data_IF_168384599666
#
_entry.id   IF_168384599666
#
_cell.length_a   1.000
_cell.length_b   1.000
_cell.length_c   1.000
_cell.angle_alpha   90.00
_cell.angle_beta   90.00
_cell.angle_gamma   90.00
#
_symmetry.space_group_name_H-M   'P 1'
#
loop_
_entity.id
_entity.type
_entity.pdbx_description
1 polymer ?
#
# COMPACT_ATOMS: atom_id res chain seq x y z
N UNK A 1 -32.65 11.45 -1.86
CA UNK A 1 -31.21 11.42 -1.51
C UNK A 1 -30.37 11.81 -0.47
N UNK A 2 -29.87 13.05 -1.42
CA UNK A 2 -28.67 13.94 -0.44
C UNK A 2 -28.66 13.65 1.58
N UNK A 3 -29.87 14.07 1.38
CA UNK A 3 -30.73 14.13 3.61
C UNK A 3 -30.38 12.86 3.54
N UNK A 4 -30.64 11.79 3.22
CA UNK A 4 -30.79 10.70 3.99
C UNK A 4 -29.61 10.05 4.16
N UNK A 5 -28.48 9.97 2.92
CA UNK A 5 -27.09 9.52 3.27
C UNK A 5 -26.64 10.46 4.30
N UNK A 6 -26.50 11.48 4.48
CA UNK A 6 -26.13 12.35 5.68
C UNK A 6 -26.60 11.93 6.63
N UNK A 7 -28.04 11.38 6.98
CA UNK A 7 -28.45 10.68 8.27
C UNK A 7 -28.37 9.64 8.68
N UNK A 8 -27.92 8.80 7.66
CA UNK A 8 -27.26 7.12 7.61
C UNK A 8 -25.95 7.28 8.19
N UNK A 9 -25.21 8.53 7.49
CA UNK A 9 -23.70 8.71 8.08
C UNK A 9 -23.68 8.94 9.46
N UNK A 10 -24.55 10.22 9.76
CA UNK A 10 -24.38 10.62 11.35
C UNK A 10 -24.49 9.24 12.51
N UNK A 11 -25.41 8.48 12.08
CA UNK A 11 -26.03 7.23 12.46
C UNK A 11 -25.02 6.66 12.96
N UNK A 12 -24.13 6.18 11.80
CA UNK A 12 -23.14 5.37 11.36
C UNK A 12 -21.97 5.81 12.51
N UNK A 13 -21.76 6.98 12.60
CA UNK A 13 -20.62 7.50 13.20
C UNK A 13 -20.73 7.43 14.61
N UNK A 14 -21.90 7.91 14.94
CA UNK A 14 -22.27 7.84 16.54
C UNK A 14 -22.24 6.29 17.17
N UNK A 15 -22.46 5.47 16.45
CA UNK A 15 -22.60 3.96 16.72
C UNK A 15 -21.28 3.64 16.81
N UNK A 16 -20.18 3.94 16.19
CA UNK A 16 -18.68 3.83 16.28
C UNK A 16 -18.23 4.76 17.33
N UNK A 17 -18.94 5.80 17.70
CA UNK A 17 -18.30 6.52 19.30
C UNK A 17 -18.47 5.46 20.45
N UNK A 18 -19.16 4.73 20.59
CA UNK A 18 -19.41 3.76 21.80
C UNK A 18 -19.00 2.49 22.07
N UNK A 19 -18.27 2.10 21.02
CA UNK A 19 -17.32 1.15 21.08
C UNK A 19 -16.02 0.83 21.45
N UNK A 20 -15.66 2.16 21.75
CA UNK A 20 -14.35 2.61 21.98
C UNK A 20 -13.57 2.78 23.54
N UNK A 21 -14.41 2.41 24.09
CA UNK A 21 -14.56 2.81 25.74
C UNK A 21 -14.49 1.84 26.79
N UNK A 22 -13.91 0.05 26.38
CA UNK A 22 -13.69 -0.34 27.22
C UNK A 22 -12.47 -1.67 27.17
N UNK A 23 -11.16 -0.78 27.39
CA UNK A 23 -9.67 -1.67 27.73
C UNK A 23 -8.97 -1.16 28.87
N UNK A 24 -9.45 -1.39 29.90
CA UNK A 24 -8.64 -0.78 31.33
C UNK A 24 -7.99 -2.06 31.69
N UNK A 25 -6.70 -2.15 31.40
CA UNK A 25 -6.01 -3.19 32.89
C UNK A 25 -5.80 -4.59 32.86
N UNK A 26 -4.12 -5.13 32.28
CA UNK A 26 -3.28 -5.50 33.26
C UNK A 26 -2.10 -5.72 32.79
N UNK A 27 -1.27 -5.44 33.63
CA UNK A 27 -0.12 -5.32 33.75
C UNK A 27 0.41 -4.88 34.97
N UNK A 28 0.43 -5.53 36.31
CA UNK A 28 1.00 -5.19 37.56
C UNK A 28 1.38 -6.70 37.86
N UNK A 29 2.18 -7.27 37.22
CA UNK A 29 2.75 -8.65 38.04
C UNK A 29 3.88 -8.98 37.04
N UNK A 30 5.20 -8.48 36.76
CA UNK A 30 6.39 -9.40 37.34
C UNK A 30 7.87 -8.87 37.45
N UNK A 31 7.90 -8.27 38.64
CA UNK A 31 9.64 -8.19 38.86
C UNK A 31 9.96 -9.41 39.92
N UNK A 32 10.96 -9.99 39.03
CA UNK A 32 12.10 -11.16 40.03
C UNK A 32 13.03 -10.98 39.38
N UNK A 33 13.80 -10.36 40.18
CA UNK A 33 15.37 -10.20 39.84
C UNK A 33 15.75 -11.73 39.90
N UNK A 34 16.49 -12.42 39.11
CA UNK A 34 16.96 -13.60 39.35
C UNK A 34 17.99 -13.33 38.47
N UNK A 35 19.07 -14.03 38.14
CA UNK A 35 19.95 -14.63 38.25
C UNK A 35 19.85 -15.84 36.61
N UNK A 36 20.71 -15.54 35.31
CA UNK A 36 19.98 -16.21 34.09
C UNK A 36 20.50 -17.42 34.69
N UNK A 37 19.69 -18.94 34.47
CA UNK A 37 19.21 -20.46 34.55
C UNK A 37 19.20 -20.48 33.06
N UNK A 38 20.40 -21.66 32.69
CA UNK A 38 20.42 -22.81 31.72
C UNK A 38 19.38 -22.87 30.82
N UNK A 39 18.42 -23.42 31.26
CA UNK A 39 17.18 -23.07 31.36
C UNK A 39 16.44 -22.60 30.10
N UNK A 40 16.44 -21.04 30.81
CA UNK A 40 15.75 -20.11 30.74
C UNK A 40 15.95 -19.78 29.15
N UNK A 41 17.31 -19.89 28.62
CA UNK A 41 17.65 -19.67 27.72
C UNK A 41 17.66 -21.12 26.47
N UNK A 42 17.28 -22.06 26.93
CA UNK A 42 16.52 -23.02 25.86
C UNK A 42 15.13 -22.81 25.71
N UNK A 43 14.34 -22.36 26.49
CA UNK A 43 12.77 -22.01 26.31
C UNK A 43 12.68 -21.16 25.75
N UNK A 44 13.39 -19.97 25.59
CA UNK A 44 13.64 -18.70 24.66
C UNK A 44 13.67 -19.21 23.30
N UNK A 45 14.90 -20.40 23.38
CA UNK A 45 15.50 -20.38 21.94
C UNK A 45 14.32 -21.32 21.16
N UNK A 46 13.90 -22.27 21.93
CA UNK A 46 12.83 -23.23 21.22
C UNK A 46 12.00 -22.54 21.23
N UNK A 47 11.51 -21.59 21.78
CA UNK A 47 10.09 -21.02 21.29
C UNK A 47 10.07 -19.62 19.68
N UNK A 48 11.30 -19.39 20.28
CA UNK A 48 11.94 -18.48 19.13
C UNK A 48 11.54 -18.76 17.70
N UNK A 49 12.39 -20.36 17.77
CA UNK A 49 12.53 -21.32 17.04
C UNK A 49 10.92 -22.01 16.60
N UNK A 50 10.23 -22.04 16.97
CA UNK A 50 8.32 -22.45 16.96
C UNK A 50 7.64 -21.16 16.55
N UNK A 51 7.90 -20.24 16.95
CA UNK A 51 7.44 -18.81 16.50
C UNK A 51 7.81 -18.12 15.23
N UNK A 52 8.93 -18.97 14.80
CA UNK A 52 9.50 -18.31 13.29
C UNK A 52 9.07 -19.70 12.47
N UNK A 53 9.26 -20.51 12.68
CA UNK A 53 8.39 -21.82 12.12
C UNK A 53 7.22 -21.85 11.49
N UNK A 54 6.09 -21.40 12.94
CA UNK A 54 4.65 -21.02 12.20
C UNK A 54 4.74 -19.30 11.83
N UNK A 55 5.94 -18.69 11.50
CA UNK A 55 5.44 -17.70 10.98
C UNK A 55 5.60 -18.01 9.03
N UNK A 56 6.40 -18.90 8.47
CA UNK A 56 6.39 -19.59 7.07
C UNK A 56 5.28 -20.15 6.51
N UNK A 57 4.60 -20.71 7.23
CA UNK A 57 3.03 -21.38 6.85
C UNK A 57 2.05 -20.18 7.01
N UNK A 58 2.27 -19.02 7.56
CA UNK A 58 1.39 -17.85 7.20
C UNK A 58 1.27 -16.84 6.41
N UNK A 59 0.10 -17.01 5.45
CA UNK A 59 0.06 -15.42 4.65
C UNK A 59 0.95 -14.10 4.49
N UNK A 60 1.06 -13.90 3.67
CA UNK A 60 2.00 -12.27 4.11
C UNK A 60 0.98 -11.62 4.45
N UNK A 61 0.01 -11.70 4.10
CA UNK A 61 -1.46 -10.43 4.84
C UNK A 61 -1.51 -11.16 6.37
N UNK A 62 -1.24 -12.03 7.04
CA UNK A 62 -1.43 -12.43 8.35
C UNK A 62 0.17 -11.84 8.71
N UNK A 63 1.29 -11.78 7.94
CA UNK A 63 2.46 -11.62 8.62
C UNK A 63 2.92 -9.64 8.57
N UNK A 64 2.16 -9.32 7.75
CA UNK A 64 2.10 -7.76 7.70
C UNK A 64 0.35 -7.56 8.88
N UNK A 65 0.34 -8.13 9.54
CA UNK A 65 -0.32 -7.98 10.29
C UNK A 65 -2.07 -7.20 10.03
N UNK A 66 -2.37 -8.14 9.11
CA UNK A 66 -3.81 -7.51 8.34
C UNK A 66 -4.11 -6.36 7.83
N UNK A 67 -5.51 -6.10 7.71
CA UNK A 67 -6.19 -5.30 6.73
C UNK A 67 -5.72 -3.75 7.73
N UNK A 68 -5.98 -3.85 8.82
CA UNK A 68 -5.72 -2.69 9.78
C UNK A 68 -3.55 -1.64 9.81
N UNK A 69 -3.15 -2.93 9.70
CA UNK A 69 -1.84 -2.28 9.51
C UNK A 69 -1.29 -1.93 7.90
N UNK A 70 -2.34 -3.04 7.17
CA UNK A 70 -2.15 -2.74 5.32
C UNK A 70 -2.85 -1.35 5.30
N UNK A 71 -3.80 -1.02 6.09
CA UNK A 71 -4.53 0.31 5.58
C UNK A 71 -3.42 1.67 6.26
N UNK A 72 -2.57 1.13 7.30
CA UNK A 72 -2.24 2.42 7.55
C UNK A 72 -0.63 2.42 6.92
N UNK A 73 0.03 1.88 6.46
CA UNK A 73 0.92 1.93 5.61
C UNK A 73 0.57 2.60 4.04
N UNK A 74 -0.38 1.96 3.30
CA UNK A 74 -1.63 2.56 2.47
C UNK A 74 -1.58 3.79 2.11
N UNK A 75 -2.24 4.50 3.55
CA UNK A 75 -2.80 5.82 3.98
C UNK A 75 -1.51 6.59 3.99
N UNK A 76 -0.10 6.29 4.78
CA UNK A 76 0.71 7.35 4.69
C UNK A 76 1.43 7.32 2.95
N UNK A 77 1.82 5.96 2.84
CA UNK A 77 2.03 5.93 1.29
C UNK A 77 1.18 6.51 0.65
N UNK A 78 0.67 6.67 0.11
CA UNK A 78 -0.98 7.76 -0.38
C UNK A 78 -0.74 8.71 -0.32
N UNK A 79 -0.79 9.89 0.89
CA UNK A 79 -0.18 10.51 1.52
C UNK A 79 1.86 11.17 0.85
N UNK A 80 2.43 10.49 0.94
CA UNK A 80 3.82 10.72 0.28
C UNK A 80 3.72 10.56 -0.79
N UNK A 81 3.14 10.09 -1.70
CA UNK A 81 3.38 10.22 -3.16
C UNK A 81 2.68 11.59 -3.65
N UNK A 82 1.30 12.11 -3.10
CA UNK A 82 1.07 13.44 -3.47
C UNK A 82 1.98 14.65 -3.35
N UNK A 83 3.04 14.54 -2.99
CA UNK A 83 3.94 15.22 -2.50
C UNK A 83 5.47 15.02 -3.36
N UNK A 84 5.62 13.51 -3.42
CA UNK A 84 6.74 13.41 -4.45
C UNK A 84 7.12 14.51 -5.88
N UNK A 85 8.62 14.90 -5.30
CA UNK A 85 8.99 15.29 -6.29
C UNK A 85 8.89 15.20 -8.08
N UNK A 86 8.65 14.14 -8.45
CA UNK A 86 8.51 13.00 -9.52
C UNK A 86 7.14 12.92 -10.30
N UNK A 87 6.41 11.98 -9.58
CA UNK A 87 4.93 11.52 -9.59
C UNK A 87 3.90 12.28 -9.19
N UNK A 88 4.25 13.18 -7.89
CA UNK A 88 3.13 13.85 -7.33
C UNK A 88 2.86 15.40 -7.69
N UNK A 89 2.19 16.33 -6.92
CA UNK A 89 1.36 17.60 -7.50
C UNK A 89 2.72 18.57 -8.08
N UNK A 90 3.75 18.11 -8.60
CA UNK A 90 5.24 19.19 -8.83
C UNK A 90 5.55 18.20 -10.28
N UNK A 91 5.36 16.76 -10.81
CA UNK A 91 5.35 15.97 -11.53
C UNK A 91 5.41 16.84 -13.16
N UNK A 92 6.33 16.45 -13.70
CA UNK A 92 6.75 16.90 -14.96
C UNK A 92 5.19 16.16 -16.07
N UNK A 93 4.54 15.33 -15.57
CA UNK A 93 4.13 14.68 -16.40
C UNK A 93 2.33 15.16 -16.12
N UNK A 94 2.26 15.56 -17.47
CA UNK A 94 0.52 16.84 -16.99
C UNK A 94 -0.70 15.71 -16.23
N UNK A 95 -0.49 14.67 -16.64
CA UNK A 95 -1.74 13.89 -16.04
C UNK A 95 -1.46 12.84 -14.71
N UNK A 96 -0.39 12.60 -13.87
CA UNK A 96 0.03 13.00 -12.70
C UNK A 96 -0.66 14.26 -11.98
N UNK A 97 0.23 14.96 -12.55
CA UNK A 97 0.15 16.33 -11.89
C UNK A 97 -1.50 17.08 -11.92
N UNK A 98 -2.39 16.90 -12.68
CA UNK A 98 -4.13 17.12 -13.02
C UNK A 98 -4.25 16.52 -11.73
N UNK A 99 -4.24 14.83 -11.91
CA UNK A 99 -4.50 14.03 -10.53
C UNK A 99 -4.67 14.52 -9.61
N UNK A 100 -3.16 14.87 -9.52
CA UNK A 100 -2.81 15.18 -7.80
C UNK A 100 -3.00 17.07 -7.17
N UNK A 101 -3.30 17.46 -8.35
CA UNK A 101 -4.21 19.18 -7.90
C UNK A 101 -5.42 19.17 -8.05
N UNK A 102 -6.03 18.32 -8.72
CA UNK A 102 -7.43 18.67 -9.40
C UNK A 102 -8.36 17.52 -8.78
N UNK A 103 -7.93 16.58 -8.76
CA UNK A 103 -9.08 14.93 -8.27
C UNK A 103 -8.31 14.35 -7.00
N UNK A 104 -7.80 15.34 -6.27
CA UNK A 104 -7.60 14.80 -4.29
C UNK A 104 -8.63 14.55 -4.02
N UNK A 105 -9.94 15.24 -4.22
CA UNK A 105 -11.03 14.48 -3.77
C UNK A 105 -11.61 12.78 -3.44
N UNK A 106 -11.32 12.35 -4.39
CA UNK A 106 -11.06 10.96 -4.31
C UNK A 106 -9.97 10.06 -3.90
N UNK A 107 -8.84 11.09 -3.60
CA UNK A 107 -7.66 9.76 -2.55
C UNK A 107 -8.33 9.39 -1.54
N UNK A 108 -8.93 9.93 -0.92
CA UNK A 108 -9.45 8.17 0.06
C UNK A 108 -10.54 7.23 -0.42
N UNK A 109 -10.83 7.35 -1.22
CA UNK A 109 -11.61 5.78 -2.22
C UNK A 109 -10.15 5.62 -2.91
N UNK A 110 -9.19 6.11 -3.15
CA UNK A 110 -7.74 4.99 -3.82
C UNK A 110 -7.19 4.90 -3.05
N UNK A 111 -7.33 5.07 -1.84
CA UNK A 111 -6.32 4.64 -0.43
C UNK A 111 -7.36 2.93 -0.35
N UNK A 112 -8.61 3.30 0.36
CA UNK A 112 -9.32 2.02 0.09
C UNK A 112 -9.16 0.94 -0.77
N UNK A 113 -9.02 1.48 -2.07
CA UNK A 113 -9.01 0.82 -3.09
C UNK A 113 -7.40 -0.37 -3.71
N UNK A 114 -6.38 0.41 -3.02
CA UNK A 114 -4.95 0.14 -2.69
C UNK A 114 -4.72 -0.59 -1.46
N UNK A 115 -5.68 -0.12 0.13
CA UNK A 115 -5.56 -1.14 0.60
C UNK A 115 -6.49 -2.32 0.80
N UNK A 116 -7.18 -2.74 -0.57
CA UNK A 116 -8.05 -3.88 -0.57
C UNK A 116 -7.14 -4.56 -1.65
N UNK A 117 -6.44 -3.97 -2.57
CA UNK A 117 -5.78 -4.50 -3.71
C UNK A 117 -4.69 -5.29 -3.05
N UNK A 118 -3.38 -4.59 -1.93
CA UNK A 118 -2.77 -5.50 -1.51
C UNK A 118 -2.93 -6.34 -0.36
N UNK A 119 -4.26 -6.09 -0.08
CA UNK A 119 -4.91 -6.97 1.23
C UNK A 119 -4.87 -8.78 0.00
N UNK A 120 -5.82 -8.62 -1.05
CA UNK A 120 -5.75 -9.24 -2.00
C UNK A 120 -4.46 -10.53 -2.32
N UNK A 121 -3.80 -9.47 -2.77
CA UNK A 121 -2.62 -9.55 -3.58
C UNK A 121 -1.31 -10.52 -1.93
N UNK A 122 -1.76 -10.31 -0.86
CA UNK A 122 -0.79 -10.49 -0.02
C UNK A 122 -1.44 -12.07 0.28
N UNK A 123 -2.34 -12.25 -0.12
CA UNK A 123 -3.20 -14.00 0.12
C UNK A 123 -3.88 -13.51 1.47
N UNK A 124 -4.89 -12.35 1.64
CA UNK A 124 -5.61 -12.34 2.73
C UNK A 124 -7.05 -12.22 2.26
N UNK A 125 -8.16 -12.68 2.76
CA UNK A 125 -9.62 -13.26 2.44
C UNK A 125 -10.12 -12.34 1.84
N UNK A 126 -9.12 -10.99 1.15
CA UNK A 126 -10.49 -10.02 -0.11
C UNK A 126 -10.08 -10.24 -1.26
N UNK A 127 -11.49 -9.61 -2.11
CA UNK A 127 -11.16 -10.27 -3.39
C UNK A 127 -11.00 -8.73 -4.22
N UNK A 128 -10.15 -8.07 -4.75
CA UNK A 128 -9.96 -7.15 -5.32
C UNK A 128 -11.42 -6.87 -6.85
N UNK A 129 -11.68 -5.88 -6.32
CA UNK A 129 -13.04 -5.62 -6.99
C UNK A 129 -12.80 -4.18 -8.10
N UNK A 130 -11.74 -4.06 -8.25
CA UNK A 130 -11.38 -2.31 -9.11
C UNK A 130 -10.71 -2.79 -10.47
N UNK A 131 -10.72 -1.76 -11.03
CA UNK A 131 -9.89 -1.84 -12.53
C UNK A 131 -8.49 -2.67 -12.63
N UNK A 132 -8.27 -3.67 -13.35
CA UNK A 132 -6.94 -4.70 -13.75
C UNK A 132 -6.13 -3.11 -13.36
N UNK A 133 -4.95 -3.29 -13.44
CA UNK A 133 -3.91 -2.05 -13.37
C UNK A 133 -3.36 -1.52 -14.21
N UNK A 134 -3.16 -2.44 -15.60
CA UNK A 134 -3.14 -1.92 -16.83
C UNK A 134 -4.14 -0.44 -17.22
N UNK A 135 -5.20 -1.01 -17.29
CA UNK A 135 -6.20 0.28 -17.85
C UNK A 135 -6.66 1.12 -16.57
N UNK A 136 -6.37 0.88 -15.41
CA UNK A 136 -6.39 1.82 -14.30
C UNK A 136 -5.06 3.02 -14.70
N UNK A 137 -4.25 2.78 -15.65
CA UNK A 137 -2.98 3.67 -15.36
C UNK A 137 -2.86 4.10 -16.75
N UNK A 138 -3.30 3.46 -17.86
CA UNK A 138 -3.09 3.56 -18.95
C UNK A 138 -3.05 5.12 -19.20
N UNK A 139 -4.24 5.86 -18.70
CA UNK A 139 -3.96 7.36 -19.25
C UNK A 139 -3.70 8.13 -18.53
N UNK A 140 -2.96 7.47 -17.20
CA UNK A 140 -1.81 8.37 -16.87
C UNK A 140 -0.31 8.28 -17.72
N UNK A 141 -0.12 7.52 -18.20
CA UNK A 141 1.18 7.28 -19.39
C UNK A 141 2.05 7.09 -17.91
N UNK A 142 2.45 6.69 -17.15
CA UNK A 142 3.48 6.03 -16.00
C UNK A 142 4.91 5.93 -16.76
N UNK A 143 5.63 6.72 -16.76
CA UNK A 143 6.83 6.52 -17.16
C UNK A 143 7.80 5.14 -15.81
N UNK A 144 9.04 4.32 -16.62
CA UNK A 144 9.32 3.68 -15.54
C UNK A 144 10.15 4.34 -14.49
N UNK A 145 10.73 5.84 -14.85
CA UNK A 145 10.69 6.46 -13.39
C UNK A 145 10.24 7.22 -12.46
N UNK A 146 8.67 7.33 -13.19
CA UNK A 146 7.70 7.56 -11.98
C UNK A 146 7.22 6.81 -11.27
N UNK A 147 6.92 5.13 -11.97
CA UNK A 147 7.06 3.92 -11.09
C UNK A 147 8.06 4.03 -10.21
N UNK A 148 9.08 4.19 -10.73
CA UNK A 148 10.58 4.03 -9.34
C UNK A 148 10.01 4.73 -8.34
N UNK A 149 10.01 6.09 -8.40
CA UNK A 149 9.70 6.91 -7.98
C UNK A 149 8.90 6.29 -6.89
N UNK A 150 7.53 6.22 -7.33
CA UNK A 150 6.42 5.80 -6.13
C UNK A 150 6.74 4.34 -5.31
N UNK A 151 7.37 3.60 -6.38
CA UNK A 151 8.13 2.11 -5.45
C UNK A 151 8.83 2.82 -3.80
N UNK A 152 10.20 3.73 -4.37
CA UNK A 152 10.66 4.26 -3.03
C UNK A 152 9.65 5.04 -2.21
N UNK A 153 8.16 5.67 -2.79
CA UNK A 153 7.91 5.82 -1.36
C UNK A 153 7.00 5.33 -0.71
N UNK A 154 6.84 3.59 -1.18
CA UNK A 154 5.74 2.49 -1.07
C UNK A 154 7.38 1.95 0.31
N UNK A 155 8.62 1.97 -0.34
CA UNK A 155 9.82 1.33 0.96
C UNK A 155 9.68 2.62 2.05
N UNK A 156 9.76 3.93 1.80
CA UNK A 156 9.44 4.90 2.53
C UNK A 156 8.40 4.94 3.95
N UNK A 157 7.53 4.08 3.49
CA UNK A 157 6.25 3.76 4.05
C UNK A 157 6.18 2.30 5.08
N UNK A 158 6.84 2.00 4.46
CA UNK A 158 7.34 0.44 5.29
C UNK A 158 8.20 0.84 6.13
N UNK A 159 9.41 1.22 6.14
CA UNK A 159 10.27 1.40 7.00
C UNK A 159 9.83 2.64 8.17
N UNK A 160 8.61 3.24 7.40
CA UNK A 160 8.27 4.11 8.94
C UNK A 160 7.22 3.23 9.67
N UNK A 161 7.04 1.98 9.60
CA UNK A 161 6.36 1.26 10.52
C UNK A 161 7.22 0.14 10.74
N UNK A 162 8.41 0.42 10.74
CA UNK A 162 8.95 -0.81 10.96
C UNK A 162 8.48 -2.30 10.67
N UNK A 163 8.22 -1.82 9.36
CA UNK A 163 8.16 -3.67 8.95
C UNK A 163 9.27 -4.51 8.39
N UNK A 164 9.30 -5.50 8.89
CA UNK A 164 10.37 -6.48 8.53
C UNK A 164 11.01 -6.46 7.38
N UNK A 165 11.97 -7.01 7.38
CA UNK A 165 13.06 -6.91 5.96
C UNK A 165 12.34 -8.00 5.26
N UNK A 166 12.02 -8.98 5.58
CA UNK A 166 11.23 -10.03 4.79
C UNK A 166 10.06 -9.76 4.31
N UNK A 167 9.50 -9.15 4.85
CA UNK A 167 7.76 -8.59 4.56
C UNK A 167 7.71 -7.67 3.92
N UNK A 168 9.05 -6.66 3.75
CA UNK A 168 9.57 -5.36 3.02
C UNK A 168 9.48 -6.03 1.78
N UNK A 169 10.91 -6.80 2.06
CA UNK A 169 10.96 -7.17 0.51
C UNK A 169 10.05 -8.38 -0.71
N UNK A 170 9.57 -8.85 0.34
CA UNK A 170 8.24 -9.86 -0.60
C UNK A 170 7.05 -8.67 -0.81
N UNK A 171 6.69 -7.43 -0.35
CA UNK A 171 5.56 -6.57 -1.04
C UNK A 171 6.41 -5.41 -2.04
N UNK A 172 7.63 -5.23 -1.95
CA UNK A 172 8.58 -4.67 -2.78
C UNK A 172 8.43 -5.26 -4.12
N UNK A 173 8.67 -6.55 -4.08
CA UNK A 173 9.17 -7.49 -5.29
C UNK A 173 7.84 -7.43 -5.61
N UNK A 174 6.39 -8.04 -5.07
CA UNK A 174 5.32 -8.02 -5.56
C UNK A 174 4.42 -6.67 -5.96
N UNK A 175 5.38 -5.35 -6.03
CA UNK A 175 4.87 -4.11 -6.11
C UNK A 175 5.41 -4.30 -7.66
N UNK A 176 7.01 -4.26 -7.76
CA UNK A 176 7.76 -4.50 -8.76
C UNK A 176 7.02 -5.50 -9.68
N UNK A 177 6.44 -6.21 -9.74
CA UNK A 177 5.97 -7.10 -10.78
C UNK A 177 4.81 -6.57 -11.56
N UNK A 178 4.18 -5.62 -10.89
CA UNK A 178 3.42 -4.68 -11.94
C UNK A 178 3.77 -3.96 -12.05
N UNK A 179 4.81 -3.37 -12.98
CA UNK A 179 5.43 -2.52 -13.27
C UNK A 179 5.43 -2.48 -15.00
N UNK A 180 4.89 -3.71 -15.65
CA UNK A 180 4.92 -3.70 -16.95
C UNK A 180 3.83 -3.14 -17.15
N UNK A 181 2.56 -3.47 -16.34
CA UNK A 181 1.33 -3.53 -16.80
C UNK A 181 0.96 -1.59 -16.35
N UNK A 182 1.67 -1.34 -15.20
CA UNK A 182 1.23 0.15 -14.97
C UNK A 182 1.80 1.29 -15.76
N UNK A 183 2.97 0.53 -16.58
CA UNK A 183 4.07 1.41 -17.85
C UNK A 183 3.36 1.09 -19.24
N UNK A 184 2.73 0.10 -19.27
CA UNK A 184 2.26 -0.24 -20.81
C UNK A 184 1.95 1.05 -21.52
N UNK A 185 0.97 2.16 -21.25
CA UNK A 185 0.69 3.07 -21.48
C UNK A 185 1.19 4.39 -21.66
N UNK A 186 2.77 4.16 -21.36
CA UNK A 186 3.60 5.01 -21.47
C UNK A 186 4.39 4.61 -23.18
N UNK A 187 4.76 3.40 -22.75
CA UNK A 187 5.02 3.08 -23.93
C UNK A 187 4.09 2.71 -25.21
N UNK A 188 2.92 2.61 -25.01
CA UNK A 188 2.02 2.84 -26.28
C UNK A 188 2.08 4.30 -26.61
N UNK A 189 1.99 5.28 -25.85
CA UNK A 189 1.89 6.64 -26.65
C UNK A 189 3.31 6.53 -27.02
N UNK A 190 4.57 6.24 -26.79
CA UNK A 190 5.78 6.64 -27.46
C UNK A 190 6.23 5.66 -28.34
N UNK A 191 5.49 4.65 -28.57
CA UNK A 191 4.97 4.12 -30.32
C UNK A 191 4.54 4.61 -31.14
N UNK A 192 3.45 4.60 -30.99
CA UNK A 192 2.51 5.94 -31.55
C UNK A 192 3.29 7.30 -31.91
N UNK A 193 4.01 8.06 -31.13
CA UNK A 193 4.88 9.16 -31.39
C UNK A 193 5.48 8.80 -32.68
N UNK A 194 6.57 7.91 -32.43
CA UNK A 194 7.48 7.11 -33.52
C UNK A 194 7.02 6.64 -34.66
N UNK A 195 5.78 5.96 -34.54
CA UNK A 195 4.84 5.50 -36.03
C UNK A 195 4.64 7.33 -36.91
N UNK A 196 4.20 7.66 -36.12
CA UNK A 196 4.01 9.50 -36.71
C UNK A 196 4.69 10.03 -37.31
N UNK A 197 5.62 10.40 -36.19
CA UNK A 197 7.05 10.72 -37.09
C UNK A 197 7.18 9.98 -38.31
N UNK A 198 7.69 8.82 -38.49
CA UNK A 198 7.77 8.19 -39.59
C UNK A 198 7.14 8.05 -40.78
N UNK A 199 5.80 8.23 -40.55
CA UNK A 199 4.89 8.51 -41.67
C UNK A 199 5.39 10.25 -42.76
N UNK A 200 5.16 10.54 -41.78
CA UNK A 200 5.39 12.04 -42.10
C UNK A 200 6.78 12.27 -42.43
N UNK A 201 7.38 11.65 -42.73
CA UNK A 201 9.22 11.40 -43.01
C UNK A 201 9.00 10.76 -44.27
N UNK A 202 7.61 9.77 -44.76
CA UNK A 202 7.27 9.20 -45.82
C UNK A 202 6.28 10.58 -47.03
N UNK A 203 6.29 11.47 -46.72
CA UNK A 203 5.56 12.32 -47.13
C UNK A 203 6.11 13.62 -47.64
N UNK A 204 7.59 13.90 -47.70
CA UNK A 204 8.35 14.94 -48.00
C UNK A 204 9.56 13.92 -48.89
#
# INVERSE_FOLDING_TARGET
MKSQIKKTIAILLAVCFLVSLTATAVSAAYNNSGEPDDQEDKVVNETCKEVNEGNQDKSLYERLGGIYAIAAVVNRFSDTIVNDPIAGKNSSNPALRDWHNNKLNRLPGLKFMRTLWVAAVSGGPFTYTGKNLADAHRDLRISPEEFDAVAADLEEALDYYDVPEQEKGEVLAAFAAHKDEVTAGYFEAKLNESVNNTTKCKQY
#
